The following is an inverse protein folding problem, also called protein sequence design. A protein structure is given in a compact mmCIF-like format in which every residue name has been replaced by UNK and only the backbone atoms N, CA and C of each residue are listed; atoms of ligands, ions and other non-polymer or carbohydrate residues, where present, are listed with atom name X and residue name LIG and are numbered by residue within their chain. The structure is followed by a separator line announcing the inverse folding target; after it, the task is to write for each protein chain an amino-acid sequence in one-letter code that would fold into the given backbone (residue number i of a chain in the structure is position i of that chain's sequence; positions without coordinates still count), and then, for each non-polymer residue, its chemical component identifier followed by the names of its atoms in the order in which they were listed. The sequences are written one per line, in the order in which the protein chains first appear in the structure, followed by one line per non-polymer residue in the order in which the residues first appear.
data_IF_715831025062
#
_entry.id   IF_715831025062
#
_cell.length_a   1.000
_cell.length_b   1.000
_cell.length_c   1.000
_cell.angle_alpha   90.00
_cell.angle_beta   90.00
_cell.angle_gamma   90.00
#
_symmetry.space_group_name_H-M   'P 1'
#
loop_
_entity.id
_entity.type
_entity.pdbx_description
1 polymer ?
#
# COMPACT_ATOMS: atom_id res chain seq x y z
N UNK A 1 -4.72 -2.50 -10.88
CA UNK A 1 -5.27 -1.63 -9.29
C UNK A 1 -4.37 -0.37 -9.60
N UNK A 2 -4.89 0.73 -9.34
CA UNK A 2 -4.58 1.93 -9.81
C UNK A 2 -2.92 2.30 -9.58
N UNK A 3 -1.80 2.07 -9.95
CA UNK A 3 -0.97 2.10 -10.13
C UNK A 3 0.10 3.79 -9.83
N UNK A 4 -0.85 3.91 -8.95
CA UNK A 4 -0.77 5.94 -8.77
C UNK A 4 -1.69 6.31 -7.74
N UNK A 5 -2.00 5.43 -6.27
CA UNK A 5 -2.73 5.45 -4.78
C UNK A 5 -1.82 4.96 -3.98
N UNK A 6 -1.57 4.99 -3.02
CA UNK A 6 -1.56 4.27 -2.04
C UNK A 6 -3.12 3.74 -1.33
N UNK A 7 -3.18 2.71 -1.18
CA UNK A 7 -4.51 2.24 -0.31
C UNK A 7 -4.19 2.19 1.05
N UNK A 8 -5.08 2.42 1.69
CA UNK A 8 -4.75 2.64 3.43
C UNK A 8 -5.41 1.11 3.75
N UNK A 9 -6.62 0.70 3.40
CA UNK A 9 -6.70 -0.28 3.88
C UNK A 9 -7.45 -1.49 2.35
N UNK A 10 -7.04 -2.78 2.05
CA UNK A 10 -7.09 -3.86 1.24
C UNK A 10 -7.76 -4.80 1.91
N UNK A 11 -8.41 -4.71 1.54
CA UNK A 11 -9.64 -6.65 1.61
C UNK A 11 -9.00 -7.77 0.63
N UNK A 12 -8.29 -8.56 1.60
CA UNK A 12 -8.10 -9.81 0.61
C UNK A 12 -8.90 -10.57 0.29
N UNK A 13 -9.18 -10.55 -1.34
CA UNK A 13 -10.09 -11.60 -1.72
C UNK A 13 -9.88 -13.00 -1.70
N UNK A 14 -8.91 -13.46 -0.93
CA UNK A 14 -8.59 -14.51 -0.77
C UNK A 14 -8.79 -15.50 0.62
N UNK A 15 -9.01 -14.32 1.68
CA UNK A 15 -9.22 -14.59 2.83
C UNK A 15 -10.34 -13.61 3.35
N UNK A 16 -10.78 -12.41 2.91
CA UNK A 16 -11.70 -12.00 3.52
C UNK A 16 -11.20 -10.86 4.37
N UNK A 17 -10.07 -10.95 5.30
CA UNK A 17 -9.55 -9.86 6.01
C UNK A 17 -9.43 -8.34 5.73
N UNK A 18 -9.23 -7.61 6.23
CA UNK A 18 -8.95 -5.88 6.05
C UNK A 18 -7.57 -5.88 6.50
N UNK A 19 -6.84 -5.62 5.38
CA UNK A 19 -5.20 -5.46 5.74
C UNK A 19 -4.95 -3.79 5.85
N UNK A 20 -4.10 -3.43 6.71
CA UNK A 20 -3.59 -2.04 7.25
C UNK A 20 -2.42 -2.25 7.13
N UNK A 21 -1.88 -1.09 6.56
CA UNK A 21 -0.46 -0.65 6.90
C UNK A 21 -0.16 -1.11 7.85
N UNK A 22 1.31 -1.31 8.27
CA UNK A 22 1.92 -1.29 9.03
C UNK A 22 2.48 -0.07 9.71
N UNK A 23 2.78 0.20 11.22
CA UNK A 23 3.22 1.49 11.63
C UNK A 23 4.70 1.76 11.05
N UNK A 24 5.00 2.92 10.17
CA UNK A 24 5.99 3.41 9.45
C UNK A 24 5.61 3.63 8.01
N UNK A 25 5.12 3.11 7.37
CA UNK A 25 4.24 2.41 6.18
C UNK A 25 3.29 3.43 5.65
N UNK A 26 2.78 3.97 4.09
CA UNK A 26 2.22 5.19 3.91
C UNK A 26 0.35 3.73 3.34
N UNK A 27 0.92 2.50 3.45
CA UNK A 27 0.09 1.58 3.02
C UNK A 27 0.05 0.62 2.69
N UNK A 28 -1.17 -0.28 2.56
CA UNK A 28 -1.09 -1.60 2.50
C UNK A 28 0.22 -2.25 1.53
N UNK A 29 0.16 -1.47 0.43
CA UNK A 29 1.25 -2.24 -0.48
C UNK A 29 2.62 -1.56 -0.22
N UNK A 30 3.08 -0.97 0.85
CA UNK A 30 4.16 -0.43 1.25
C UNK A 30 4.29 -1.81 2.23
N UNK A 31 3.43 -2.21 2.91
CA UNK A 31 3.92 -3.18 4.06
C UNK A 31 3.96 -4.28 3.48
N UNK A 32 3.10 -4.81 2.68
CA UNK A 32 2.56 -6.31 2.29
C UNK A 32 3.60 -6.59 1.00
N UNK A 33 3.42 -5.66 0.20
CA UNK A 33 3.83 -5.67 -1.14
C UNK A 33 5.77 -6.03 -1.46
N UNK A 34 6.34 -6.78 -2.17
CA UNK A 34 7.68 -6.79 -2.81
C UNK A 34 8.01 -5.35 -3.31
N UNK A 35 7.38 -4.77 -3.83
CA UNK A 35 8.00 -3.42 -4.80
C UNK A 35 7.04 -2.32 -3.95
N UNK A 36 7.72 -1.31 -3.28
CA UNK A 36 7.23 -0.20 -3.16
C UNK A 36 5.84 0.87 -3.49
N UNK A 37 5.01 1.46 -3.09
CA UNK A 37 4.10 1.95 -3.57
C UNK A 37 4.79 2.98 -5.02
N UNK A 38 4.36 3.27 -5.71
CA UNK A 38 4.40 4.51 -6.78
C UNK A 38 4.80 5.13 -6.64
N UNK A 39 4.36 6.44 -5.76
CA UNK A 39 4.88 7.78 -4.89
C UNK A 39 6.22 7.44 -4.79
N UNK A 40 6.07 6.64 -4.06
CA UNK A 40 7.70 6.35 -2.84
C UNK A 40 8.74 6.08 -4.25
N UNK A 41 8.56 5.74 -5.23
CA UNK A 41 9.09 5.22 -6.91
C UNK A 41 9.93 6.07 -7.34
N UNK A 42 8.77 7.01 -7.67
CA UNK A 42 8.83 8.56 -7.73
C UNK A 42 9.08 9.89 -7.64
N UNK A 43 9.88 9.69 -6.27
CA UNK A 43 10.22 10.07 -5.42
C UNK A 43 9.26 11.30 -4.52
N UNK A 44 8.09 10.96 -4.80
CA UNK A 44 6.91 12.08 -4.03
C UNK A 44 6.37 11.48 -2.58
N UNK A 45 6.61 12.40 -1.88
CA UNK A 45 6.15 12.00 -0.55
C UNK A 45 5.30 11.24 -0.62
N UNK A 46 4.94 9.94 0.07
CA UNK A 46 3.41 9.58 0.60
C UNK A 46 2.84 10.56 1.33
N UNK A 47 1.36 10.60 0.66
CA UNK A 47 0.41 12.04 0.50
C UNK A 47 1.15 13.49 0.40
#
# INVERSE_FOLDING_TARGET
MPTNACQWFYECSACHIVLKPLDGDCCVFCSYATVPCPPIQEGKSCC
#
